data_IF_881419340089
#
_entry.id   IF_881419340089
#
_cell.length_a   1.000
_cell.length_b   1.000
_cell.length_c   1.000
_cell.angle_alpha   90.00
_cell.angle_beta   90.00
_cell.angle_gamma   90.00
#
_symmetry.space_group_name_H-M   'P 1'
#
loop_
_entity.id
_entity.type
_entity.pdbx_description
1 polymer ?
#
# COMPACT_ATOMS: atom_id res chain seq x y z
N UNK A 1 -12.94 59.58 0.07
CA UNK A 1 -14.14 59.01 -0.49
C UNK A 1 -14.03 57.62 -0.38
N UNK A 2 -15.12 56.37 -0.15
CA UNK A 2 -14.91 55.39 0.26
C UNK A 2 -14.85 54.41 -0.74
N UNK A 3 -14.14 53.40 -0.48
CA UNK A 3 -14.25 51.99 -0.87
C UNK A 3 -14.88 51.57 -2.02
N UNK A 4 -15.14 50.77 -2.76
CA UNK A 4 -15.67 49.41 -2.70
C UNK A 4 -14.66 48.03 -3.24
N UNK A 5 -14.18 46.89 -2.52
CA UNK A 5 -13.74 45.71 -3.40
C UNK A 5 -15.44 45.01 -3.29
N UNK A 6 -15.22 44.12 -4.75
CA UNK A 6 -15.75 42.83 -4.45
C UNK A 6 -15.05 41.70 -5.63
N UNK A 7 -15.31 40.79 -4.62
CA UNK A 7 -14.89 39.36 -5.56
C UNK A 7 -16.08 38.46 -5.91
N UNK A 8 -15.89 37.54 -6.54
CA UNK A 8 -15.13 36.62 -6.99
C UNK A 8 -15.65 35.99 -8.38
N UNK A 9 -14.71 35.38 -9.39
CA UNK A 9 -15.53 34.46 -10.37
C UNK A 9 -16.06 33.23 -9.94
N UNK A 10 -17.04 33.24 -10.32
CA UNK A 10 -17.98 32.26 -10.33
C UNK A 10 -18.23 31.19 -11.95
N UNK A 11 -17.35 30.32 -11.74
CA UNK A 11 -17.71 29.61 -12.89
C UNK A 11 -19.05 28.92 -13.04
N UNK A 12 -20.13 28.39 -14.21
CA UNK A 12 -21.00 28.01 -14.25
C UNK A 12 -21.13 26.76 -14.13
N UNK A 13 -22.24 25.82 -13.28
CA UNK A 13 -22.54 24.80 -13.50
C UNK A 13 -22.67 23.99 -14.98
N UNK A 14 -22.21 23.29 -16.00
CA UNK A 14 -22.31 22.39 -16.99
C UNK A 14 -22.93 21.43 -16.68
N UNK A 15 -23.65 20.59 -17.31
CA UNK A 15 -24.90 19.59 -16.65
C UNK A 15 -24.28 18.28 -17.43
N UNK A 16 -24.38 16.98 -16.86
CA UNK A 16 -24.21 15.91 -17.15
C UNK A 16 -25.23 15.62 -18.67
N UNK A 17 -24.86 15.15 -19.51
CA UNK A 17 -26.10 14.31 -20.55
C UNK A 17 -25.70 12.58 -19.95
N UNK A 18 -26.66 11.97 -19.64
CA UNK A 18 -27.22 10.68 -19.23
C UNK A 18 -27.43 10.23 -20.50
N UNK A 19 -27.25 9.19 -21.52
CA UNK A 19 -28.56 8.58 -22.05
C UNK A 19 -28.53 7.09 -21.08
N UNK A 20 -29.59 6.57 -21.45
CA UNK A 20 -30.17 5.47 -20.81
C UNK A 20 -30.83 4.29 -21.90
N UNK A 21 -30.37 3.19 -21.33
CA UNK A 21 -31.19 1.81 -22.08
C UNK A 21 -31.14 1.67 -23.66
N UNK A 22 -30.09 0.00 -23.51
CA UNK A 22 -30.18 -0.80 -24.74
C UNK A 22 -30.01 -1.77 -24.16
N UNK A 23 -31.01 -3.48 -23.74
CA UNK A 23 -30.43 -4.77 -23.19
C UNK A 23 -30.49 -5.41 -24.47
N UNK A 24 -29.10 -6.04 -24.53
CA UNK A 24 -29.22 -7.20 -24.95
C UNK A 24 -28.16 -8.03 -24.24
N UNK A 25 -29.01 -8.91 -23.79
CA UNK A 25 -28.27 -10.59 -22.94
C UNK A 25 -26.75 -11.12 -23.33
N UNK A 26 -25.56 -10.75 -22.50
CA UNK A 26 -24.51 -11.73 -22.54
C UNK A 26 -24.11 -11.90 -21.37
N UNK A 27 -24.20 -13.40 -21.04
CA UNK A 27 -24.12 -13.79 -19.82
C UNK A 27 -22.61 -13.59 -19.29
N UNK A 28 -22.34 -12.74 -18.54
CA UNK A 28 -21.03 -12.76 -17.88
C UNK A 28 -20.99 -13.74 -16.85
N UNK A 29 -20.95 -14.71 -16.35
CA UNK A 29 -20.33 -15.70 -15.36
C UNK A 29 -19.73 -14.49 -14.21
N UNK A 30 -20.30 -14.57 -13.34
CA UNK A 30 -20.00 -13.73 -12.13
C UNK A 30 -19.12 -14.81 -12.26
N UNK A 31 -17.46 -14.61 -11.60
CA UNK A 31 -16.77 -15.17 -11.27
C UNK A 31 -16.85 -16.01 -9.85
N UNK A 32 -16.98 -16.94 -9.22
CA UNK A 32 -17.60 -17.51 -8.09
C UNK A 32 -16.66 -17.14 -7.07
N UNK A 33 -17.56 -16.43 -5.60
CA UNK A 33 -16.83 -15.99 -4.61
C UNK A 33 -16.35 -17.31 -4.73
N UNK A 34 -14.65 -17.27 -4.30
CA UNK A 34 -14.09 -18.27 -4.06
C UNK A 34 -14.42 -18.16 -2.38
N UNK A 35 -14.34 -19.10 -1.50
CA UNK A 35 -14.19 -18.96 -0.16
C UNK A 35 -13.46 -18.20 0.09
N UNK A 36 -14.08 -16.87 0.69
CA UNK A 36 -12.72 -15.60 1.13
C UNK A 36 -12.47 -16.67 2.28
N UNK A 37 -10.93 -16.38 2.20
CA UNK A 37 -10.46 -17.38 3.37
C UNK A 37 -11.12 -16.40 4.88
N UNK A 38 -11.27 -17.19 5.94
CA UNK A 38 -11.94 -16.09 7.16
C UNK A 38 -10.44 -15.15 7.55
N UNK A 39 -10.80 -13.95 7.32
CA UNK A 39 -9.91 -13.45 7.28
C UNK A 39 -9.47 -13.17 8.64
N UNK A 40 -8.80 -13.75 9.51
CA UNK A 40 -7.58 -13.35 10.31
C UNK A 40 -7.32 -11.84 10.43
N UNK A 41 -6.69 -11.14 11.41
CA UNK A 41 -6.54 -9.83 11.13
C UNK A 41 -5.05 -9.68 10.36
N UNK A 42 -5.70 -9.40 9.05
CA UNK A 42 -4.57 -8.71 8.39
C UNK A 42 -3.79 -8.13 8.34
N UNK A 43 -2.12 -8.84 7.87
CA UNK A 43 -1.40 -8.08 8.66
C UNK A 43 -1.36 -7.50 7.51
N UNK A 44 -1.23 -5.44 8.96
CA UNK A 44 -0.94 -4.34 8.65
C UNK A 44 0.38 -4.14 7.54
N UNK A 45 0.17 -3.77 6.76
CA UNK A 45 1.64 -3.30 5.63
C UNK A 45 1.79 -1.99 5.22
N UNK A 46 2.91 -2.17 5.19
CA UNK A 46 3.38 -0.23 5.35
C UNK A 46 4.44 -0.29 4.05
N UNK A 47 4.14 0.42 2.84
CA UNK A 47 5.14 0.24 1.79
C UNK A 47 5.91 1.50 2.31
N UNK A 48 7.30 0.82 1.66
CA UNK A 48 8.49 2.36 2.34
C UNK A 48 9.38 2.34 0.79
N UNK A 49 9.89 3.14 0.43
CA UNK A 49 10.32 3.46 -0.77
C UNK A 49 12.28 4.05 -0.28
N UNK A 50 13.48 3.18 -0.62
CA UNK A 50 14.65 3.97 -0.53
C UNK A 50 15.20 4.37 -1.73
N UNK A 51 14.27 5.93 -1.61
CA UNK A 51 14.70 6.87 -2.74
C UNK A 51 16.24 7.35 -2.81
N UNK A 52 17.00 7.34 -1.69
CA UNK A 52 18.39 7.50 -1.67
C UNK A 52 19.74 6.46 -1.70
N UNK A 53 18.82 5.78 -1.70
CA UNK A 53 19.87 4.37 -2.07
C UNK A 53 21.35 3.94 -0.99
N UNK A 54 20.23 4.77 0.02
CA UNK A 54 20.92 4.01 1.44
C UNK A 54 21.30 2.71 1.61
N UNK A 55 22.38 2.26 2.57
CA UNK A 55 22.77 0.91 2.84
C UNK A 55 20.91 0.53 3.03
N UNK A 56 20.74 -1.19 2.72
CA UNK A 56 19.27 -1.45 3.05
C UNK A 56 19.13 -1.34 4.73
N UNK A 57 20.63 -2.12 5.17
CA UNK A 57 20.03 -2.37 6.69
C UNK A 57 19.93 -1.20 7.71
N UNK A 58 20.36 0.11 7.27
CA UNK A 58 20.38 1.32 8.18
C UNK A 58 18.96 1.43 7.45
N UNK A 59 18.24 1.71 6.65
CA UNK A 59 17.13 2.04 5.95
C UNK A 59 15.93 1.22 6.72
N UNK A 60 15.82 -0.07 6.62
CA UNK A 60 15.28 -1.17 7.25
C UNK A 60 15.36 -0.80 8.97
N UNK A 61 16.66 -0.55 9.44
CA UNK A 61 16.15 -0.16 11.15
C UNK A 61 15.88 0.87 11.56
N UNK A 62 15.30 2.29 10.43
CA UNK A 62 15.35 3.55 10.69
C UNK A 62 13.53 3.03 10.46
N UNK A 63 13.52 2.46 9.57
CA UNK A 63 11.69 2.25 9.32
C UNK A 63 10.72 1.45 9.87
N UNK A 64 11.52 0.51 10.17
CA UNK A 64 10.90 -0.44 11.45
C UNK A 64 10.49 0.17 12.69
N UNK A 65 11.60 1.07 13.65
CA UNK A 65 11.03 1.93 14.45
C UNK A 65 10.42 2.96 14.26
N UNK A 66 9.71 3.89 12.89
CA UNK A 66 8.44 4.35 12.47
C UNK A 66 7.64 3.11 12.42
N UNK A 67 7.71 1.68 11.91
CA UNK A 67 6.43 1.10 11.59
C UNK A 67 5.84 1.43 13.24
N UNK A 68 6.55 0.72 14.04
CA UNK A 68 6.12 0.37 15.72
C UNK A 68 5.78 1.61 16.08
N UNK A 69 6.38 2.74 15.94
CA UNK A 69 5.66 3.55 16.58
C UNK A 69 4.13 3.59 15.78
N UNK A 70 4.47 3.89 14.39
CA UNK A 70 2.99 3.87 13.72
C UNK A 70 1.66 2.73 14.36
N UNK A 71 1.90 1.51 14.21
CA UNK A 71 1.14 0.75 14.41
C UNK A 71 1.32 0.23 15.63
N UNK A 72 2.16 0.28 16.10
CA UNK A 72 2.08 -0.29 18.07
C UNK A 72 2.56 -1.61 18.16
N UNK A 73 3.21 -2.19 17.21
CA UNK A 73 3.52 -3.37 17.44
C UNK A 73 4.92 -3.50 16.43
N UNK A 74 6.01 -4.56 16.42
CA UNK A 74 7.11 -4.57 15.67
C UNK A 74 6.75 -5.09 13.92
N UNK A 75 7.98 -4.54 13.53
CA UNK A 75 7.32 -4.87 11.88
C UNK A 75 8.53 -6.13 12.04
N UNK A 76 8.12 -7.78 11.79
CA UNK A 76 8.38 -8.62 11.69
C UNK A 76 8.90 -9.12 10.62
N UNK A 77 8.17 -9.24 9.40
CA UNK A 77 8.49 -9.12 7.98
C UNK A 77 8.16 -8.35 7.25
N UNK A 78 8.97 -8.33 6.12
CA UNK A 78 9.31 -7.23 5.02
C UNK A 78 9.26 -8.71 3.86
N UNK A 79 8.69 -7.74 3.58
CA UNK A 79 8.61 -8.20 1.60
C UNK A 79 9.50 -6.85 0.99
N UNK A 80 10.71 -7.74 -0.19
CA UNK A 80 11.32 -7.35 -0.34
C UNK A 80 11.69 -7.93 -2.07
N UNK A 81 12.42 -7.08 -3.14
CA UNK A 81 13.13 -7.74 -4.02
C UNK A 81 14.40 -8.64 -3.74
N UNK A 82 14.42 -9.78 -4.80
CA UNK A 82 15.53 -10.61 -4.36
C UNK A 82 16.55 -10.03 -4.46
N UNK A 83 17.33 -9.20 -4.73
CA UNK A 83 18.52 -8.14 -4.52
C UNK A 83 18.73 -7.49 -3.02
N UNK A 84 17.84 -7.31 -2.64
CA UNK A 84 17.97 -6.93 -0.81
C UNK A 84 17.76 -8.03 -0.37
N UNK A 85 17.27 -9.26 -0.40
CA UNK A 85 17.10 -10.22 -0.01
C UNK A 85 18.08 -10.81 1.27
N UNK A 86 19.85 -11.15 1.22
CA UNK A 86 20.85 -10.82 1.67
C UNK A 86 20.65 -9.99 2.78
N UNK A 87 20.30 -8.27 2.73
CA UNK A 87 20.30 -7.69 3.33
C UNK A 87 19.19 -7.50 4.62
N UNK A 88 18.02 -7.92 4.25
CA UNK A 88 17.00 -8.32 5.05
C UNK A 88 17.00 -9.13 5.92
N UNK A 89 17.82 -10.72 5.49
CA UNK A 89 18.04 -11.85 6.02
C UNK A 89 19.29 -11.60 7.05
N UNK A 90 20.26 -10.40 6.85
CA UNK A 90 21.24 -9.70 8.08
C UNK A 90 20.73 -9.24 9.28
N UNK A 91 19.67 -8.74 9.19
CA UNK A 91 18.62 -8.39 10.39
C UNK A 91 17.71 -9.08 11.21
N UNK A 92 17.49 -9.93 10.50
CA UNK A 92 16.85 -11.37 11.33
C UNK A 92 15.64 -10.72 11.15
N UNK A 93 15.19 -10.10 9.91
CA UNK A 93 13.52 -9.92 10.01
C UNK A 93 13.39 -11.35 8.82
N UNK A 94 12.03 -11.70 9.26
CA UNK A 94 11.28 -12.67 8.11
C UNK A 94 11.21 -12.24 6.74
N UNK A 95 11.95 -12.46 5.86
CA UNK A 95 11.71 -11.88 4.33
C UNK A 95 11.42 -12.88 3.56
N UNK A 96 9.95 -12.07 2.42
CA UNK A 96 9.77 -12.88 1.33
C UNK A 96 10.07 -12.22 0.38
N UNK A 97 10.51 -12.61 -0.79
CA UNK A 97 10.70 -12.10 -1.82
C UNK A 97 9.01 -11.58 -2.77
N UNK A 98 9.18 -10.68 -3.87
CA UNK A 98 8.30 -10.72 -4.77
C UNK A 98 8.67 -9.80 -5.85
N UNK A 99 8.33 -10.87 -6.81
CA UNK A 99 9.35 -10.39 -8.28
C UNK A 99 8.09 -8.90 -8.95
N UNK A 100 6.85 -8.85 -8.09
CA UNK A 100 6.37 -7.56 -8.48
C UNK A 100 7.29 -6.07 -7.81
N UNK A 101 8.14 -6.28 -6.60
CA UNK A 101 8.84 -5.03 -6.13
C UNK A 101 10.19 -4.96 -6.88
N UNK A 102 10.21 -3.73 -7.33
CA UNK A 102 11.69 -3.34 -7.42
C UNK A 102 12.65 -3.26 -6.86
N UNK A 103 14.19 -3.40 -6.86
CA UNK A 103 15.22 -3.02 -6.03
C UNK A 103 14.94 -1.75 -4.77
N UNK A 104 15.06 -1.47 -3.41
CA UNK A 104 15.11 -0.71 -2.55
C UNK A 104 13.07 -0.51 -2.31
N UNK A 105 12.13 -1.25 -2.37
CA UNK A 105 11.08 -1.20 -2.49
C UNK A 105 10.77 -2.14 -1.37
N UNK A 106 9.88 -1.75 -0.33
CA UNK A 106 9.89 -2.95 0.90
C UNK A 106 8.38 -2.52 1.50
N UNK A 107 7.49 -3.65 1.61
CA UNK A 107 6.64 -3.73 2.28
C UNK A 107 7.41 -3.95 3.96
N UNK A 108 6.85 -3.16 4.55
CA UNK A 108 6.99 -3.94 6.27
C UNK A 108 5.93 -4.26 6.58
N UNK A 109 5.97 -5.33 7.46
CA UNK A 109 4.47 -6.14 8.31
C UNK A 109 4.63 -6.37 9.70
N UNK A 110 3.77 -6.98 10.25
CA UNK A 110 3.41 -7.67 11.43
C UNK A 110 3.46 -9.24 10.92
N UNK A 111 4.07 -10.07 11.30
CA UNK A 111 3.20 -11.30 11.49
C UNK A 111 2.75 -11.68 12.69
N UNK A 112 1.45 -12.27 12.74
CA UNK A 112 0.69 -12.52 14.02
C UNK A 112 0.97 -14.01 14.34
N UNK A 113 2.48 -13.96 14.81
CA UNK A 113 2.71 -15.33 15.54
C UNK A 113 2.59 -16.59 14.94
N UNK A 114 1.54 -16.92 13.74
CA UNK A 114 1.51 -18.45 13.75
C UNK A 114 2.72 -19.18 13.06
N UNK A 115 3.55 -19.56 14.28
CA UNK A 115 4.62 -20.62 14.16
C UNK A 115 4.02 -21.41 13.02
N UNK A 116 4.63 -21.43 11.77
CA UNK A 116 4.98 -22.85 10.88
C UNK A 116 5.77 -23.67 11.45
#
# INVERSE_FOLDING_TARGET
>A
MRKPEPAPVRRPPEARPVPEAGSAAAAAQEPAEDPRPVAGPAPSYWWVWNAHNQPVETFLREWTQKYQAKFGHPATLVLCHEADLPAVQGLGLAASVSPLLQPGHFYLGHGNGDAL
#
